data_IF_279999729678
#
_entry.id   IF_279999729678
#
_cell.length_a   1.000
_cell.length_b   1.000
_cell.length_c   1.000
_cell.angle_alpha   90.00
_cell.angle_beta   90.00
_cell.angle_gamma   90.00
#
_symmetry.space_group_name_H-M   'P 1'
#
loop_
_entity.id
_entity.type
_entity.pdbx_description
1 polymer ?
#
# COMPACT_ATOMS: atom_id res chain seq x y z
N UNK A 1 24.60 21.63 10.70
CA UNK A 1 24.09 20.28 10.28
C UNK A 1 22.15 20.37 10.25
N UNK A 2 21.64 20.39 9.25
CA UNK A 2 20.18 20.11 9.25
C UNK A 2 19.59 19.35 10.30
N UNK A 3 19.16 19.80 11.56
CA UNK A 3 17.97 18.89 11.97
C UNK A 3 16.99 18.55 11.41
N UNK A 4 16.93 17.07 10.84
CA UNK A 4 16.10 16.62 10.21
C UNK A 4 14.85 16.01 10.86
N UNK A 5 14.17 17.22 11.45
CA UNK A 5 12.40 17.16 12.44
C UNK A 5 11.81 16.25 11.46
N UNK A 6 11.96 14.78 11.44
CA UNK A 6 10.94 13.91 11.09
C UNK A 6 9.98 13.89 11.64
N UNK A 7 8.72 14.39 11.13
CA UNK A 7 7.25 14.80 11.52
C UNK A 7 6.70 13.08 11.85
N UNK A 8 6.23 13.05 13.16
CA UNK A 8 5.56 11.58 13.19
C UNK A 8 4.25 11.18 12.07
N UNK A 9 4.51 11.69 10.78
CA UNK A 9 3.54 11.14 9.73
C UNK A 9 3.90 10.33 8.44
N UNK A 10 4.99 9.92 8.75
CA UNK A 10 6.06 9.02 7.73
C UNK A 10 5.88 7.79 7.71
N UNK A 11 4.64 7.39 8.46
CA UNK A 11 4.71 5.66 8.87
C UNK A 11 3.54 4.88 7.76
N UNK A 12 2.11 5.54 7.64
CA UNK A 12 0.81 5.23 6.55
C UNK A 12 1.28 5.40 5.39
N UNK A 13 1.78 6.67 5.07
CA UNK A 13 1.82 7.17 3.58
C UNK A 13 3.40 6.62 3.07
N UNK A 14 4.30 6.12 3.85
CA UNK A 14 5.54 5.52 3.24
C UNK A 14 4.85 4.11 2.69
N UNK A 15 3.87 3.43 3.73
CA UNK A 15 3.08 2.41 3.15
C UNK A 15 2.60 2.06 2.07
N UNK A 16 2.03 3.34 2.32
CA UNK A 16 0.73 3.70 1.09
C UNK A 16 1.49 3.63 -0.39
N UNK A 17 2.69 4.41 -0.58
CA UNK A 17 3.84 4.46 -1.19
C UNK A 17 4.37 3.30 -1.80
N UNK A 18 4.64 2.64 -0.92
CA UNK A 18 4.90 0.86 -1.31
C UNK A 18 4.24 -0.31 -1.57
N UNK A 19 2.84 -0.14 -1.58
CA UNK A 19 1.50 -0.79 -1.60
C UNK A 19 1.79 -0.22 -3.19
N UNK A 20 1.84 0.76 -3.02
CA UNK A 20 1.50 1.73 -4.74
C UNK A 20 2.44 1.01 -5.97
N UNK A 21 3.79 1.13 -5.05
CA UNK A 21 4.47 0.55 -6.26
C UNK A 21 5.07 -0.68 -6.42
N UNK A 22 4.42 -1.80 -5.17
CA UNK A 22 4.05 -3.01 -5.41
C UNK A 22 3.21 -3.34 -6.36
N UNK A 23 2.07 -2.98 -6.28
CA UNK A 23 0.50 -3.10 -6.93
C UNK A 23 0.60 -2.40 -9.10
N UNK A 24 1.93 -1.75 -9.08
CA UNK A 24 2.38 -1.33 -10.12
C UNK A 24 3.27 -2.01 -10.70
N UNK A 25 4.24 -2.45 -10.41
CA UNK A 25 4.93 -3.71 -10.67
C UNK A 25 4.33 -5.14 -11.01
N UNK A 26 3.56 -5.37 -10.25
CA UNK A 26 3.02 -6.80 -9.88
C UNK A 26 1.92 -7.13 -10.16
N UNK A 27 0.95 -5.80 -10.33
CA UNK A 27 -0.58 -5.96 -10.97
C UNK A 27 -1.28 -5.60 -9.39
N UNK A 28 -2.56 -6.10 -9.70
CA UNK A 28 -3.60 -6.09 -8.76
C UNK A 28 -3.90 -6.88 -7.60
N UNK A 29 -3.30 -6.75 -6.24
CA UNK A 29 -3.72 -7.64 -4.93
C UNK A 29 -4.51 -7.79 -4.31
N UNK A 30 -4.79 -9.07 -3.59
CA UNK A 30 -5.68 -8.73 -2.51
C UNK A 30 -4.61 -8.31 -1.20
N UNK A 31 -5.73 -8.00 -0.35
CA UNK A 31 -4.63 -6.99 0.95
C UNK A 31 -3.69 -8.23 1.86
N UNK A 32 -4.03 -9.48 1.49
CA UNK A 32 -3.47 -10.75 2.41
C UNK A 32 -1.96 -10.66 1.35
N UNK A 33 -2.28 -11.11 0.18
CA UNK A 33 -0.98 -10.85 -0.88
C UNK A 33 0.09 -9.78 -0.73
N UNK A 34 -0.61 -8.71 -0.35
CA UNK A 34 0.40 -7.18 -0.35
C UNK A 34 0.92 -7.26 0.91
N UNK A 35 0.47 -7.83 1.86
CA UNK A 35 1.08 -8.08 3.14
C UNK A 35 2.58 -9.12 2.86
N UNK A 36 2.23 -10.43 2.11
CA UNK A 36 2.95 -11.41 2.08
C UNK A 36 3.89 -10.78 1.12
N UNK A 37 3.66 -10.14 -0.05
CA UNK A 37 5.00 -9.28 -0.39
C UNK A 37 5.83 -8.58 -0.25
N UNK A 38 5.39 -7.72 0.44
CA UNK A 38 5.87 -6.70 1.23
C UNK A 38 7.14 -7.26 2.30
N UNK A 39 6.38 -8.69 3.19
CA UNK A 39 7.06 -9.32 3.98
C UNK A 39 8.49 -9.84 3.48
N UNK A 40 8.15 -10.62 2.07
CA UNK A 40 9.31 -11.30 1.29
C UNK A 40 10.19 -9.86 1.17
N UNK A 41 9.81 -8.59 0.74
CA UNK A 41 11.07 -7.73 0.45
C UNK A 41 11.58 -7.33 1.69
N UNK A 42 11.18 -7.86 2.86
CA UNK A 42 11.95 -7.52 4.25
C UNK A 42 11.01 -6.09 4.77
N UNK A 43 10.03 -5.88 4.45
CA UNK A 43 9.20 -4.62 4.74
C UNK A 43 8.14 -5.38 5.71
N UNK A 44 8.41 -5.19 6.90
CA UNK A 44 7.75 -6.03 8.05
C UNK A 44 6.47 -4.76 8.89
N UNK A 45 5.18 -4.08 7.93
CA UNK A 45 4.43 -3.91 8.18
C UNK A 45 3.01 -4.65 8.76
N UNK A 46 2.18 -4.61 9.78
CA UNK A 46 1.32 -4.97 10.00
C UNK A 46 0.13 -5.05 8.94
N UNK A 47 -0.37 -6.01 9.13
CA UNK A 47 -1.80 -6.07 8.56
C UNK A 47 -2.58 -5.10 8.37
N UNK A 48 -2.69 -4.70 9.76
CA UNK A 48 -3.87 -3.03 10.11
C UNK A 48 -3.11 -2.24 9.56
N UNK A 49 -2.21 -1.95 9.66
CA UNK A 49 -1.40 -0.37 8.83
C UNK A 49 -1.44 -0.82 6.95
N UNK A 50 -1.35 -1.56 6.60
CA UNK A 50 -1.85 -2.13 5.25
C UNK A 50 -3.34 -2.08 5.37
N UNK A 51 -4.01 -2.30 5.70
CA UNK A 51 -5.61 -1.97 5.05
C UNK A 51 -5.96 -1.01 5.77
N UNK A 52 -5.13 -0.28 6.23
CA UNK A 52 -5.69 1.38 6.83
C UNK A 52 -5.31 1.76 5.55
N UNK A 53 -3.79 1.67 5.31
CA UNK A 53 -3.41 2.41 3.91
C UNK A 53 -4.14 2.43 2.86
N UNK A 54 -4.97 0.99 2.39
CA UNK A 54 -5.23 0.85 1.18
C UNK A 54 -6.49 0.90 0.80
N UNK A 55 -7.36 1.53 2.40
CA UNK A 55 -8.71 1.88 2.34
C UNK A 55 -8.31 3.47 2.60
N UNK A 56 -7.71 4.22 3.36
CA UNK A 56 -7.58 5.53 3.85
C UNK A 56 -6.94 6.27 2.14
N UNK A 57 -6.73 5.39 1.30
CA UNK A 57 -5.69 6.24 0.24
C UNK A 57 -6.76 5.41 -0.79
N UNK A 58 -7.70 4.71 -0.94
CA UNK A 58 -8.57 4.28 -2.14
C UNK A 58 -8.82 5.30 -2.94
N UNK A 59 -8.94 5.73 -4.25
CA UNK A 59 -9.44 6.48 -5.23
C UNK A 59 -8.43 7.75 -5.89
N UNK A 60 -7.21 7.31 -4.44
CA UNK A 60 -6.12 8.67 -4.76
C UNK A 60 -5.12 8.01 -5.47
N UNK A 61 -4.45 6.73 -4.28
CA UNK A 61 -3.18 5.95 -5.24
C UNK A 61 -3.91 4.45 -5.43
N UNK A 62 -5.04 3.85 -4.34
CA UNK A 62 -5.42 2.43 -5.17
C UNK A 62 -7.00 2.45 -5.68
N UNK A 63 -7.16 1.66 -6.54
CA UNK A 63 -8.15 1.29 -7.44
C UNK A 63 -8.54 0.15 -6.33
N UNK A 64 -10.32 0.05 -5.69
CA UNK A 64 -10.88 -1.36 -5.34
C UNK A 64 -11.38 -1.31 -6.62
N UNK A 65 -11.46 -3.07 -5.93
CA UNK A 65 -11.95 -3.63 -7.18
C UNK A 65 -12.72 -5.54 -6.78
N UNK A 66 -13.41 -5.93 -7.05
CA UNK A 66 -14.05 -7.28 -6.89
C UNK A 66 -13.78 -8.25 -8.27
N UNK A 67 -12.78 -8.85 -7.92
CA UNK A 67 -12.21 -9.89 -8.72
C UNK A 67 -12.89 -11.26 -8.35
N UNK A 68 -13.61 -12.17 -9.13
CA UNK A 68 -13.88 -14.19 -8.57
C UNK A 68 -13.85 -13.83 -7.60
N UNK A 69 -15.33 -12.98 -6.61
CA UNK A 69 -15.79 -12.52 -5.38
C UNK A 69 -15.08 -12.34 -4.41
N UNK A 70 -13.37 -12.40 -4.38
CA UNK A 70 -12.53 -11.12 -3.52
C UNK A 70 -12.45 -9.69 -3.63
N UNK A 71 -12.07 -9.12 -2.82
CA UNK A 71 -11.51 -7.81 -3.23
C UNK A 71 -9.87 -7.66 -3.41
N UNK A 72 -9.96 -6.84 -4.51
CA UNK A 72 -8.41 -6.56 -4.70
C UNK A 72 -7.82 -5.27 -5.32
N UNK A 73 -6.78 -4.49 -4.69
CA UNK A 73 -6.51 -3.07 -4.93
C UNK A 73 -5.43 -3.27 -6.24
N UNK A 74 -5.66 -2.46 -7.17
CA UNK A 74 -4.87 -2.23 -8.19
C UNK A 74 -3.77 -0.80 -8.03
N UNK A 75 -3.25 -0.27 -8.00
CA UNK A 75 -2.44 1.05 -8.32
C UNK A 75 -3.44 2.36 -9.26
N UNK A 76 -3.66 2.88 -8.59
CA UNK A 76 -4.48 4.32 -9.67
C UNK A 76 -2.99 5.08 -10.58
N UNK A 77 -3.13 4.66 -11.72
CA UNK A 77 -2.73 5.12 -13.13
C UNK A 77 -2.98 7.07 -13.30
N UNK A 78 -3.98 7.88 -12.77
CA UNK A 78 -4.05 8.71 -13.17
C UNK A 78 -2.88 10.00 -13.20
N UNK A 79 -2.83 10.23 -13.99
CA UNK A 79 -1.23 10.78 -14.82
C UNK A 79 -2.27 12.23 -14.99
#
# INVERSE_FOLDING_TARGET
MAKVILRPGLYREVIAGMVWMLLRLEGCMGPREVAERLRQLGLDASRGKINDALVEYTGRLFRRMKMDGHVVYCAEERV
#
